data_IF_961022108353
#
_entry.id   IF_961022108353
#
_cell.length_a   1.000
_cell.length_b   1.000
_cell.length_c   1.000
_cell.angle_alpha   90.00
_cell.angle_beta   90.00
_cell.angle_gamma   90.00
#
_symmetry.space_group_name_H-M   'P 1'
#
loop_
_entity.id
_entity.type
_entity.pdbx_description
1 polymer ?
#
# COMPACT_ATOMS: atom_id res chain seq x y z
N UNK A 1 -11.15 5.24 -6.46
CA UNK A 1 -9.72 5.44 -7.19
C UNK A 1 -8.41 4.41 -6.74
N UNK A 2 -8.30 4.09 -5.46
CA UNK A 2 -7.62 3.19 -5.15
C UNK A 2 -7.56 1.44 -6.09
N UNK A 3 -8.67 1.39 -6.69
CA UNK A 3 -8.45 0.14 -7.41
C UNK A 3 -7.87 0.10 -8.75
N UNK A 4 -7.33 1.39 -8.96
CA UNK A 4 -6.41 1.15 -10.53
C UNK A 4 -4.81 1.91 -9.52
N UNK A 5 -4.96 2.58 -8.99
CA UNK A 5 -3.37 2.45 -7.68
C UNK A 5 -3.06 1.57 -7.65
N UNK A 6 -3.69 0.19 -7.74
CA UNK A 6 -2.93 -1.04 -7.12
C UNK A 6 -2.56 -2.09 -8.56
N UNK A 7 -3.17 -1.51 -9.59
CA UNK A 7 -2.57 -1.90 -10.55
C UNK A 7 -0.91 -1.37 -11.12
N UNK A 8 0.00 -2.68 -11.74
CA UNK A 8 1.20 -2.59 -12.22
C UNK A 8 1.99 -1.62 -12.94
N UNK A 9 1.00 -0.91 -13.01
CA UNK A 9 1.11 0.82 -14.00
C UNK A 9 1.58 2.02 -13.17
N UNK A 10 0.66 1.73 -11.52
CA UNK A 10 1.54 2.36 -10.41
C UNK A 10 2.06 2.11 -9.33
N UNK A 11 1.76 0.69 -9.13
CA UNK A 11 2.61 0.37 -7.78
C UNK A 11 3.53 -0.38 -8.60
N UNK A 12 4.80 0.14 -7.92
CA UNK A 12 6.07 -0.30 -8.50
C UNK A 12 6.98 -1.14 -6.79
N UNK A 13 7.06 -2.35 -7.93
CA UNK A 13 8.60 -2.91 -7.08
C UNK A 13 9.88 -2.31 -7.04
N UNK A 14 10.82 -1.80 -6.01
CA UNK A 14 11.93 -1.48 -6.75
C UNK A 14 13.18 -2.66 -5.20
N UNK A 15 13.95 -3.12 -6.06
CA UNK A 15 14.95 -4.02 -5.13
C UNK A 15 17.14 -3.38 -5.20
N UNK A 16 16.96 -3.19 -4.11
CA UNK A 16 18.61 -2.67 -3.79
C UNK A 16 19.17 -3.66 -2.92
N UNK A 17 20.81 -3.04 -2.58
CA UNK A 17 21.48 -3.65 -1.64
C UNK A 17 21.08 -4.40 -0.44
N UNK A 18 20.36 -2.93 -0.19
CA UNK A 18 19.45 -3.02 1.10
C UNK A 18 18.33 -3.74 1.32
N UNK A 19 17.38 -3.81 0.37
CA UNK A 19 16.41 -4.52 0.53
C UNK A 19 15.19 -4.52 -0.56
N UNK A 20 13.93 -4.24 -0.32
CA UNK A 20 12.82 -4.28 -1.73
C UNK A 20 12.24 -3.38 -0.90
N UNK A 21 11.63 -2.54 -2.19
CA UNK A 21 10.66 -1.13 -1.55
C UNK A 21 9.20 -1.46 -2.39
N UNK A 22 7.94 -1.54 -1.96
CA UNK A 22 7.07 -1.59 -3.02
C UNK A 22 5.66 0.06 -2.47
N UNK A 23 5.65 0.41 -4.00
CA UNK A 23 5.18 1.55 -3.47
C UNK A 23 4.91 2.26 -4.76
N UNK A 24 4.44 3.39 -4.83
CA UNK A 24 3.86 4.72 -5.45
C UNK A 24 4.47 5.76 -5.91
N UNK A 25 5.16 6.26 -6.93
CA UNK A 25 5.69 8.04 -7.30
C UNK A 25 5.31 8.86 -7.94
N UNK A 26 6.11 9.68 -7.76
CA UNK A 26 5.47 11.06 -8.04
C UNK A 26 3.57 11.29 -7.95
N UNK A 27 2.97 11.63 -9.01
CA UNK A 27 1.78 12.35 -8.75
C UNK A 27 1.03 10.67 -8.11
N UNK A 28 1.27 9.96 -8.80
CA UNK A 28 0.58 8.45 -8.05
C UNK A 28 0.96 8.42 -6.06
N UNK A 29 1.79 8.82 -5.67
CA UNK A 29 2.42 8.99 -4.32
C UNK A 29 1.73 10.11 -3.63
N UNK A 30 1.79 11.06 -4.29
CA UNK A 30 1.18 12.25 -3.98
C UNK A 30 -0.43 12.19 -3.80
N UNK A 31 -1.10 11.23 -4.45
CA UNK A 31 -2.39 11.40 -4.81
C UNK A 31 -2.68 10.28 -3.75
N UNK A 32 -2.14 8.96 -3.26
CA UNK A 32 -1.67 7.98 -2.21
C UNK A 32 -1.85 8.11 -0.53
N UNK A 33 -0.95 9.10 -0.43
CA UNK A 33 -0.79 9.82 1.04
C UNK A 33 -2.02 10.93 1.18
N UNK A 34 -2.04 11.52 0.27
CA UNK A 34 -3.12 12.73 0.59
C UNK A 34 -4.46 11.52 0.47
N UNK A 35 -4.92 10.94 0.52
CA UNK A 35 -6.12 9.73 0.36
C UNK A 35 -5.95 8.80 1.70
N UNK A 36 -4.38 8.59 1.81
CA UNK A 36 -4.21 7.46 2.89
C UNK A 36 -4.64 8.07 4.13
N UNK A 37 -3.79 9.68 4.82
CA UNK A 37 -3.44 10.62 5.73
C UNK A 37 -4.74 11.85 5.84
N UNK A 38 -5.64 11.53 4.90
CA UNK A 38 -6.75 12.61 5.10
C UNK A 38 -6.05 14.05 4.94
N UNK A 39 -5.22 14.11 3.97
CA UNK A 39 -4.27 15.23 3.81
C UNK A 39 -5.17 16.63 2.74
N UNK A 40 -4.93 17.81 2.82
CA UNK A 40 -6.09 18.90 1.85
C UNK A 40 -5.15 18.61 0.47
N UNK A 41 -5.48 18.41 -0.48
CA UNK A 41 -5.37 18.93 -1.95
C UNK A 41 -6.55 19.63 -2.95
N UNK A 42 -6.28 19.90 -3.88
CA UNK A 42 -6.42 20.81 -5.17
C UNK A 42 -7.34 20.06 -5.70
N UNK A 43 -8.77 19.87 -6.28
CA UNK A 43 -9.39 18.94 -6.77
C UNK A 43 -10.10 19.99 -8.25
N UNK A 44 -9.93 21.12 -8.22
CA UNK A 44 -10.06 21.62 -9.42
C UNK A 44 -9.13 23.38 -9.25
N UNK A 45 -9.04 24.24 -10.20
CA UNK A 45 -8.12 25.33 -10.29
C UNK A 45 -9.06 26.14 -8.87
N UNK A 46 -8.70 26.66 -7.72
CA UNK A 46 -9.05 27.76 -6.92
C UNK A 46 -9.62 26.78 -5.61
N UNK A 47 -9.89 25.44 -6.14
CA UNK A 47 -10.72 24.41 -4.95
C UNK A 47 -10.33 23.25 -4.57
N UNK A 48 -10.41 23.74 -3.20
CA UNK A 48 -9.63 22.41 -2.31
C UNK A 48 -10.53 21.58 -1.38
N UNK A 49 -10.11 20.84 -0.90
CA UNK A 49 -10.88 19.74 0.49
C UNK A 49 -9.81 19.14 0.79
N UNK A 50 -10.61 18.89 2.42
CA UNK A 50 -9.87 17.59 3.19
C UNK A 50 -10.42 16.40 2.19
N UNK A 51 -9.38 15.23 2.69
CA UNK A 51 -9.81 13.72 2.88
C UNK A 51 -10.33 13.39 3.75
N UNK A 52 -11.13 12.64 4.37
CA UNK A 52 -11.28 11.56 5.34
C UNK A 52 -9.75 10.40 5.39
N UNK A 53 -9.43 10.55 6.79
CA UNK A 53 -8.53 9.49 6.77
C UNK A 53 -8.85 8.07 6.52
N UNK A 54 -8.21 7.17 6.02
CA UNK A 54 -8.29 6.14 5.70
C UNK A 54 -7.44 4.67 6.77
N UNK A 55 -8.24 5.13 8.06
CA UNK A 55 -7.47 3.93 9.14
C UNK A 55 -7.41 2.68 8.55
N UNK A 56 -6.04 1.86 8.64
CA UNK A 56 -5.52 0.74 8.80
C UNK A 56 -6.75 -0.86 9.63
N UNK A 57 -7.53 -0.79 9.00
CA UNK A 57 -7.50 -2.34 10.10
C UNK A 57 -6.48 -2.87 10.29
N UNK A 58 -5.98 -2.67 11.56
CA UNK A 58 -4.83 -3.98 11.61
C UNK A 58 -5.56 -5.40 11.38
N UNK A 59 -4.31 -5.94 11.70
CA UNK A 59 -4.33 -7.80 11.61
C UNK A 59 -4.93 -8.34 12.77
N UNK A 60 -5.78 -9.18 12.80
CA UNK A 60 -6.09 -9.72 14.46
C UNK A 60 -5.33 -11.05 14.28
N UNK A 61 -5.48 -11.33 16.01
CA UNK A 61 -4.76 -12.30 15.97
C UNK A 61 -4.73 -13.80 15.19
N UNK A 62 -6.13 -13.90 15.12
CA UNK A 62 -5.98 -15.13 13.51
C UNK A 62 -5.72 -15.03 12.10
N UNK A 63 -5.38 -13.69 12.09
CA UNK A 63 -4.98 -13.20 10.74
C UNK A 63 -3.27 -13.28 10.79
N UNK A 64 -3.13 -12.96 11.80
CA UNK A 64 -1.43 -13.19 12.05
C UNK A 64 -1.10 -14.89 12.19
N UNK A 65 -1.58 -15.52 12.76
CA UNK A 65 -1.39 -16.95 12.87
C UNK A 65 -1.73 -17.35 11.14
N UNK A 66 -2.65 -16.59 10.40
CA UNK A 66 -2.91 -17.45 9.18
C UNK A 66 -1.23 -17.25 7.95
N UNK A 67 -1.22 -15.59 8.03
CA UNK A 67 -0.01 -15.33 7.55
C UNK A 67 1.16 -16.24 8.06
N UNK A 68 1.13 -16.10 9.15
CA UNK A 68 2.86 -17.16 9.68
C UNK A 68 2.52 -18.54 9.20
N UNK A 69 1.58 -19.19 9.48
CA UNK A 69 1.65 -20.68 8.83
C UNK A 69 1.37 -20.94 7.60
N UNK A 70 0.94 -19.84 6.34
CA UNK A 70 1.28 -19.86 5.14
C UNK A 70 2.72 -19.82 4.86
N UNK A 71 3.19 -18.47 5.42
CA UNK A 71 4.94 -17.92 5.17
C UNK A 71 5.61 -19.88 5.40
N UNK A 72 5.53 -19.54 6.46
CA UNK A 72 6.01 -21.52 6.79
C UNK A 72 5.87 -22.38 5.87
N UNK A 73 4.62 -22.91 5.59
CA UNK A 73 3.96 -24.01 4.94
C UNK A 73 4.75 -23.64 3.58
N UNK A 74 4.85 -22.47 3.05
CA UNK A 74 5.56 -22.21 1.59
C UNK A 74 6.94 -22.30 1.72
N UNK A 75 7.56 -22.17 2.78
CA UNK A 75 9.17 -22.01 2.88
C UNK A 75 9.73 -23.77 3.09
N UNK A 76 8.92 -24.43 3.90
CA UNK A 76 8.65 -26.26 3.92
C UNK A 76 8.36 -26.65 2.87
N UNK A 77 8.14 -26.49 1.36
CA UNK A 77 7.63 -26.54 0.53
C UNK A 77 8.95 -26.45 -0.69
N UNK A 78 9.47 -25.23 -0.25
CA UNK A 78 10.55 -24.81 -1.24
C UNK A 78 11.82 -25.80 -0.48
N UNK A 79 12.30 -26.01 0.75
CA UNK A 79 13.61 -26.53 0.63
C UNK A 79 13.03 -28.11 0.53
N UNK A 80 12.06 -28.70 0.03
CA UNK A 80 12.01 -30.12 -0.43
C UNK A 80 12.31 -30.21 -2.30
#
# INVERSE_FOLDING_TARGET
MFVKLRTARYLKARADASGVTVGYSGVAARIARVHQFGERDQVAPGIFTDYPVRELLGISQADERLIYNTVLGRIAEAVR
#
